data_IF_489575636549
#
_entry.id   IF_489575636549
#
_cell.length_a   1.000
_cell.length_b   1.000
_cell.length_c   1.000
_cell.angle_alpha   90.00
_cell.angle_beta   90.00
_cell.angle_gamma   90.00
#
_symmetry.space_group_name_H-M   'P 1'
#
loop_
_entity.id
_entity.type
_entity.pdbx_description
1 polymer ?
#
# COMPACT_ATOMS: atom_id res chain seq x y z
N UNK A 1 16.55 -52.20 16.84
CA UNK A 1 16.79 -52.83 15.34
C UNK A 1 15.85 -53.65 14.96
N UNK A 2 14.77 -53.92 15.12
CA UNK A 2 13.42 -54.47 14.49
C UNK A 2 12.84 -54.10 13.27
N UNK A 3 12.85 -55.07 12.36
CA UNK A 3 12.54 -54.90 10.91
C UNK A 3 11.49 -54.97 10.41
N UNK A 4 10.28 -54.28 10.43
CA UNK A 4 9.05 -54.89 9.77
C UNK A 4 8.96 -54.70 8.18
N UNK A 5 9.41 -55.62 7.68
CA UNK A 5 8.61 -55.75 6.09
C UNK A 5 7.39 -55.09 5.63
N UNK A 6 7.86 -53.84 4.74
CA UNK A 6 6.95 -53.28 3.88
C UNK A 6 6.15 -53.94 3.02
N UNK A 7 5.51 -53.52 2.09
CA UNK A 7 5.12 -54.22 0.71
C UNK A 7 5.99 -53.41 -0.64
N UNK A 8 6.03 -54.48 -1.49
CA UNK A 8 6.87 -53.73 -2.94
C UNK A 8 5.74 -52.81 -3.32
N UNK A 9 6.67 -51.67 -3.78
CA UNK A 9 5.82 -50.39 -4.56
C UNK A 9 6.28 -48.99 -4.07
N UNK A 10 6.00 -49.27 -2.48
CA UNK A 10 6.39 -47.51 -2.18
C UNK A 10 7.76 -47.35 -2.07
N UNK A 11 7.64 -45.43 -2.78
CA UNK A 11 8.75 -45.13 -2.47
C UNK A 11 9.20 -44.73 -0.82
N UNK A 12 10.46 -45.09 -0.77
CA UNK A 12 10.74 -44.54 0.78
C UNK A 12 10.53 -43.14 0.90
N UNK A 13 9.68 -42.63 2.04
CA UNK A 13 10.06 -41.15 2.52
C UNK A 13 10.87 -41.32 3.79
N UNK A 14 11.85 -40.33 3.24
CA UNK A 14 12.43 -40.00 4.33
C UNK A 14 11.52 -39.11 5.49
N UNK A 15 11.67 -39.72 6.41
CA UNK A 15 10.71 -39.05 7.66
C UNK A 15 12.19 -38.84 8.76
N UNK A 16 12.33 -37.51 8.28
CA UNK A 16 13.25 -37.04 9.52
C UNK A 16 12.80 -36.76 10.75
N UNK A 17 12.95 -37.17 11.89
CA UNK A 17 11.98 -37.18 12.42
C UNK A 17 12.31 -35.66 13.09
N UNK A 18 12.14 -34.63 12.82
CA UNK A 18 12.59 -33.26 13.66
C UNK A 18 11.49 -33.52 15.19
N UNK A 19 12.96 -33.66 15.82
CA UNK A 19 12.49 -33.40 17.19
C UNK A 19 12.75 -32.14 18.09
N UNK A 20 11.43 -31.59 17.68
CA UNK A 20 11.10 -30.31 18.18
C UNK A 20 12.35 -30.17 19.68
N UNK A 21 13.26 -29.33 20.18
CA UNK A 21 13.80 -29.04 20.57
C UNK A 21 12.71 -28.31 22.09
N UNK A 22 12.35 -28.53 22.75
CA UNK A 22 11.70 -28.43 23.81
C UNK A 22 11.90 -27.61 24.87
N UNK A 23 12.17 -26.70 24.31
CA UNK A 23 12.96 -25.57 24.92
C UNK A 23 11.36 -24.84 25.49
N UNK A 24 11.74 -24.85 26.90
CA UNK A 24 11.00 -24.16 27.89
C UNK A 24 10.34 -22.84 27.83
N UNK A 25 10.17 -22.06 26.37
CA UNK A 25 9.93 -20.77 26.26
C UNK A 25 8.38 -20.46 26.91
N UNK A 26 9.01 -19.82 28.25
CA UNK A 26 8.06 -19.14 28.40
C UNK A 26 7.46 -18.15 27.63
N UNK A 27 5.86 -18.10 27.16
CA UNK A 27 5.46 -17.32 26.01
C UNK A 27 5.89 -15.69 26.40
N UNK A 28 6.49 -15.05 25.09
CA UNK A 28 6.81 -13.91 25.52
C UNK A 28 5.54 -13.01 26.30
N UNK A 29 6.04 -11.95 26.84
CA UNK A 29 5.10 -11.30 27.87
C UNK A 29 4.63 -10.41 26.74
N UNK A 30 3.29 -10.48 26.03
CA UNK A 30 2.50 -9.87 24.72
C UNK A 30 1.34 -9.15 25.39
N UNK A 31 1.63 -9.02 27.15
CA UNK A 31 0.93 -7.67 27.75
C UNK A 31 0.63 -6.62 26.95
N UNK A 32 2.02 -6.01 27.05
CA UNK A 32 1.56 -4.57 26.46
C UNK A 32 1.52 -4.64 25.01
N UNK A 33 1.47 -5.12 23.99
CA UNK A 33 0.62 -4.61 22.61
C UNK A 33 -0.87 -4.49 23.05
N UNK A 34 -1.12 -5.05 23.98
CA UNK A 34 -2.78 -5.20 23.63
C UNK A 34 -3.26 -4.04 24.15
N UNK A 35 -1.97 -3.11 24.55
CA UNK A 35 -2.70 -1.33 24.80
C UNK A 35 -2.46 -0.91 23.20
N UNK A 36 -1.40 -1.79 22.39
CA UNK A 36 -1.51 -0.94 20.75
C UNK A 36 -2.75 -1.35 20.22
N UNK A 37 -3.83 -2.16 20.85
CA UNK A 37 -4.93 -2.35 20.31
C UNK A 37 -5.93 -1.95 19.94
N UNK A 38 -6.11 -0.51 21.04
CA UNK A 38 -7.33 0.55 21.11
C UNK A 38 -6.31 1.84 20.60
N UNK A 39 -6.97 2.82 19.90
CA UNK A 39 -6.78 3.55 19.38
C UNK A 39 -7.83 4.87 20.63
N UNK A 40 -6.73 5.67 20.63
CA UNK A 40 -7.39 7.31 21.25
C UNK A 40 -8.57 7.77 20.77
N UNK A 41 -9.81 7.76 21.75
CA UNK A 41 -10.74 8.01 21.15
C UNK A 41 -10.65 9.39 20.45
N UNK A 42 -10.43 10.37 20.42
CA UNK A 42 -9.93 11.09 19.67
C UNK A 42 -9.64 10.98 17.96
N UNK A 43 -9.05 9.91 18.20
CA UNK A 43 -8.11 9.51 16.97
C UNK A 43 -8.93 9.07 15.94
N UNK A 44 -9.57 7.62 16.95
CA UNK A 44 -11.21 7.18 16.38
C UNK A 44 -11.88 7.97 15.78
N UNK A 45 -12.24 9.04 16.51
CA UNK A 45 -12.86 10.24 16.25
C UNK A 45 -13.07 10.80 15.25
N UNK A 46 -11.61 11.06 14.89
CA UNK A 46 -10.97 12.27 13.45
C UNK A 46 -11.47 10.95 12.46
N UNK A 47 -11.24 9.27 12.62
CA UNK A 47 -11.57 8.97 11.17
C UNK A 47 -12.38 8.42 10.94
N UNK A 48 -13.64 8.43 11.86
CA UNK A 48 -15.17 8.03 11.86
C UNK A 48 -15.53 9.24 10.77
N UNK A 49 -16.28 8.20 9.76
CA UNK A 49 -16.62 8.91 8.42
C UNK A 49 -17.69 10.12 8.76
N UNK A 50 -19.01 9.45 9.75
CA UNK A 50 -20.15 10.42 9.98
C UNK A 50 -20.11 11.22 11.27
N UNK A 51 -19.15 10.89 11.91
CA UNK A 51 -18.64 12.54 13.01
C UNK A 51 -18.16 13.20 12.23
N UNK A 52 -16.99 13.34 11.37
CA UNK A 52 -16.61 14.02 10.02
C UNK A 52 -17.28 14.49 9.25
N UNK A 53 -18.49 13.94 9.06
CA UNK A 53 -19.79 14.51 8.05
C UNK A 53 -20.41 14.84 8.98
N UNK A 54 -20.70 14.98 10.12
CA UNK A 54 -21.62 15.81 11.05
C UNK A 54 -20.88 17.02 11.36
N UNK A 55 -19.79 16.82 11.65
CA UNK A 55 -18.96 18.11 12.15
C UNK A 55 -19.09 19.25 10.61
N UNK A 56 -18.66 18.60 10.06
CA UNK A 56 -18.61 18.96 8.36
C UNK A 56 -19.98 19.95 8.02
N UNK A 57 -21.17 19.54 8.10
CA UNK A 57 -22.56 19.55 7.82
C UNK A 57 -22.85 20.93 8.33
N UNK A 58 -22.47 20.67 10.30
CA UNK A 58 -22.82 22.19 10.99
C UNK A 58 -21.83 23.30 10.74
N UNK A 59 -20.82 23.02 10.71
CA UNK A 59 -19.31 24.01 10.18
C UNK A 59 -19.53 24.88 9.19
N UNK A 60 -19.95 24.09 7.87
CA UNK A 60 -20.05 24.56 6.71
C UNK A 60 -21.26 25.53 6.31
N UNK A 61 -20.80 26.77 5.77
CA UNK A 61 -22.51 27.97 5.76
C UNK A 61 -22.86 27.04 4.30
N UNK A 62 -22.38 26.40 3.06
CA UNK A 62 -22.92 26.33 1.99
C UNK A 62 -23.58 24.83 2.18
N UNK A 63 -23.33 23.96 3.37
CA UNK A 63 -24.25 22.61 3.40
C UNK A 63 -25.37 23.45 4.53
N UNK A 64 -25.35 24.27 5.56
CA UNK A 64 -26.36 24.87 6.24
C UNK A 64 -27.25 25.51 5.49
N UNK A 65 -27.16 26.07 4.32
CA UNK A 65 -27.76 26.87 3.58
C UNK A 65 -28.21 25.88 2.36
N UNK A 66 -27.81 24.73 1.92
CA UNK A 66 -28.23 23.73 0.87
C UNK A 66 -28.09 24.39 -0.12
N UNK A 67 -26.79 24.94 -0.22
CA UNK A 67 -25.93 25.41 -1.85
C UNK A 67 -25.34 24.35 -1.94
N UNK A 68 -24.99 23.53 -1.51
CA UNK A 68 -24.06 22.27 -1.44
C UNK A 68 -24.52 21.02 -0.64
N UNK A 69 -24.56 19.94 -1.01
CA UNK A 69 -24.75 18.71 -0.72
C UNK A 69 -23.63 17.95 -0.71
N UNK A 70 -23.75 17.09 0.94
CA UNK A 70 -22.81 16.55 1.38
C UNK A 70 -23.12 14.98 1.33
N UNK A 71 -22.07 14.41 0.24
CA UNK A 71 -22.16 13.18 0.09
C UNK A 71 -21.84 12.17 0.58
N UNK A 72 -20.46 12.50 1.29
CA UNK A 72 -19.72 11.63 1.82
C UNK A 72 -17.98 12.20 2.25
N UNK A 73 -17.82 11.72 3.18
CA UNK A 73 -16.18 11.84 3.98
C UNK A 73 -15.81 10.40 4.38
N UNK A 74 -14.10 11.19 3.68
CA UNK A 74 -13.53 9.64 4.33
C UNK A 74 -12.03 10.27 4.66
N UNK A 75 -11.65 10.25 5.74
CA UNK A 75 -10.17 10.52 6.43
C UNK A 75 -9.23 9.22 6.14
N UNK A 76 -8.37 9.59 5.64
CA UNK A 76 -7.23 8.42 5.24
C UNK A 76 -5.28 8.86 5.28
N UNK A 77 -5.02 7.86 5.47
CA UNK A 77 -3.49 8.06 5.88
C UNK A 77 -3.31 9.12 6.80
N UNK A 78 -3.59 8.61 8.03
CA UNK A 78 -3.03 9.39 9.46
C UNK A 78 -1.49 9.24 9.81
N UNK A 79 -1.01 10.03 9.45
CA UNK A 79 0.64 10.32 10.05
C UNK A 79 0.79 11.36 11.24
N UNK A 80 1.85 10.59 12.41
CA UNK A 80 2.29 11.28 13.19
C UNK A 80 3.88 12.37 12.46
N UNK A 81 3.43 13.88 12.34
CA UNK A 81 4.33 14.69 12.15
C UNK A 81 4.69 15.24 13.60
N UNK A 82 5.98 15.71 14.01
CA UNK A 82 6.42 15.75 15.34
C UNK A 82 5.20 15.43 16.39
N UNK A 83 4.15 16.44 17.34
CA UNK A 83 3.19 15.98 17.86
C UNK A 83 1.89 16.17 17.55
N UNK A 84 1.96 16.27 16.13
CA UNK A 84 0.75 16.62 15.61
C UNK A 84 0.29 15.63 14.69
N UNK A 85 -1.02 14.87 15.19
CA UNK A 85 -1.64 14.16 13.71
C UNK A 85 -2.16 14.81 12.58
N UNK A 86 -1.62 14.42 11.37
CA UNK A 86 -2.02 14.64 10.17
C UNK A 86 -3.01 13.90 9.17
N UNK A 87 -3.80 13.91 8.48
CA UNK A 87 -4.56 13.26 7.45
C UNK A 87 -5.04 13.98 6.32
N UNK A 88 -5.58 12.76 5.52
CA UNK A 88 -6.20 13.55 4.29
C UNK A 88 -7.57 12.87 4.21
N UNK A 89 -8.26 13.79 3.88
CA UNK A 89 -9.99 13.51 3.51
C UNK A 89 -10.76 14.03 2.14
N UNK A 90 -10.78 12.77 1.65
CA UNK A 90 -11.66 13.11 0.38
C UNK A 90 -13.17 13.66 0.81
N UNK A 91 -13.57 14.58 0.55
CA UNK A 91 -14.97 15.16 0.56
C UNK A 91 -16.13 15.31 -0.87
N UNK A 92 -16.98 14.24 -0.57
CA UNK A 92 -17.49 14.08 -1.87
C UNK A 92 -19.17 15.19 -1.73
N UNK A 93 -19.12 16.44 -2.24
CA UNK A 93 -20.17 17.24 -2.49
C UNK A 93 -21.23 17.09 -3.95
N UNK A 94 -21.82 17.76 -3.95
CA UNK A 94 -22.74 18.02 -5.12
C UNK A 94 -23.60 19.58 -4.75
N UNK A 95 -24.00 19.95 -6.23
CA UNK A 95 -25.00 21.29 -6.00
C UNK A 95 -26.27 20.05 -5.99
N UNK A 96 -27.46 21.10 -5.42
CA UNK A 96 -28.93 20.10 -5.89
C UNK A 96 -29.25 19.63 -7.08
N UNK A 97 -28.23 20.04 -8.46
CA UNK A 97 -28.70 19.86 -9.78
C UNK A 97 -27.53 19.39 -10.41
N UNK A 98 -26.37 19.29 -9.77
CA UNK A 98 -25.17 19.20 -10.55
C UNK A 98 -24.58 17.74 -10.36
N UNK A 99 -23.76 17.15 -10.95
CA UNK A 99 -22.80 16.32 -10.76
C UNK A 99 -21.86 16.27 -9.47
N UNK A 100 -21.75 14.54 -8.52
CA UNK A 100 -21.03 14.94 -7.64
C UNK A 100 -19.73 15.06 -8.02
N UNK A 101 -18.56 16.10 -6.58
CA UNK A 101 -17.25 16.37 -7.40
C UNK A 101 -16.80 16.03 -6.02
N UNK A 102 -15.22 15.74 -6.11
CA UNK A 102 -14.29 15.74 -4.67
C UNK A 102 -13.66 16.85 -4.65
N UNK A 103 -13.85 17.44 -3.16
CA UNK A 103 -12.82 18.42 -2.45
C UNK A 103 -11.89 17.31 -1.59
N UNK A 104 -10.64 17.81 -1.51
CA UNK A 104 -9.70 17.40 -0.71
C UNK A 104 -9.40 18.02 0.38
N UNK A 105 -9.71 17.64 1.41
CA UNK A 105 -8.79 18.57 2.66
C UNK A 105 -7.81 17.73 3.65
N UNK A 106 -6.92 18.44 3.97
CA UNK A 106 -5.93 18.43 4.49
C UNK A 106 -6.46 18.45 6.36
N UNK A 107 -6.45 17.64 7.05
CA UNK A 107 -6.68 17.53 8.22
C UNK A 107 -5.66 17.35 9.54
N UNK A 108 -5.75 17.78 10.37
CA UNK A 108 -4.92 17.58 11.81
C UNK A 108 -5.57 17.70 12.95
N UNK A 109 -4.88 16.68 14.12
CA UNK A 109 -5.88 16.42 15.36
C UNK A 109 -4.39 17.02 16.30
N UNK A 110 -4.97 17.80 16.82
CA UNK A 110 -4.03 18.10 18.48
C UNK A 110 -4.99 17.42 19.44
N UNK A 111 -3.97 16.79 19.93
CA UNK A 111 -4.55 15.63 20.86
C UNK A 111 -4.15 16.38 21.90
N UNK A 112 -3.96 17.36 22.41
CA UNK A 112 -3.41 18.36 23.39
C UNK A 112 -4.73 18.95 23.70
N UNK A 113 -5.46 19.65 22.77
CA UNK A 113 -6.38 20.69 22.53
C UNK A 113 -6.35 21.89 22.98
N UNK A 114 -4.86 21.73 22.46
CA UNK A 114 -4.42 23.47 23.11
C UNK A 114 -4.79 24.39 21.65
N UNK A 115 -5.53 24.07 21.06
CA UNK A 115 -5.90 25.10 19.51
C UNK A 115 -6.58 25.80 20.04
N UNK A 116 -6.58 26.85 19.89
CA UNK A 116 -7.32 28.08 20.53
C UNK A 116 -8.22 28.27 18.55
N UNK A 117 -9.64 28.97 18.83
CA UNK A 117 -10.94 28.53 18.10
C UNK A 117 -10.02 29.43 16.84
N UNK A 118 -9.91 29.30 15.81
CA UNK A 118 -9.22 30.02 14.58
C UNK A 118 -10.75 30.40 14.08
N UNK A 119 -11.33 31.22 14.33
CA UNK A 119 -12.22 32.28 13.85
C UNK A 119 -11.99 32.67 12.63
N UNK A 120 -13.18 32.09 11.44
CA UNK A 120 -13.24 32.69 9.84
C UNK A 120 -12.98 31.77 8.74
N UNK A 121 -13.74 30.50 8.73
CA UNK A 121 -13.58 30.49 7.94
C UNK A 121 -15.16 30.77 7.03
N UNK A 122 -16.19 31.42 8.03
CA UNK A 122 -17.46 31.37 6.92
C UNK A 122 -17.51 32.69 5.88
N UNK A 123 -16.93 33.18 5.45
CA UNK A 123 -16.56 34.05 4.20
C UNK A 123 -15.97 33.65 3.04
N UNK A 124 -15.35 32.78 3.27
CA UNK A 124 -14.27 31.97 2.36
C UNK A 124 -15.48 30.61 1.77
N UNK A 125 -14.94 30.57 0.53
CA UNK A 125 -16.06 29.31 -0.05
C UNK A 125 -15.52 27.93 0.31
N UNK A 126 -16.60 27.37 0.38
CA UNK A 126 -15.66 25.69 0.35
C UNK A 126 -14.66 25.04 -0.74
N UNK A 127 -13.66 24.79 -0.30
CA UNK A 127 -13.13 24.30 -1.37
C UNK A 127 -12.04 24.75 -2.12
N UNK A 128 -12.10 26.29 -1.70
CA UNK A 128 -11.00 27.70 -2.35
C UNK A 128 -10.03 27.06 -1.64
N UNK A 129 -8.29 27.06 -1.95
CA UNK A 129 -7.60 27.63 -1.58
C UNK A 129 -7.87 28.06 -0.01
N UNK A 130 -8.30 29.10 0.12
CA UNK A 130 -7.63 29.73 1.65
C UNK A 130 -8.79 29.53 2.46
N UNK A 131 -9.64 27.88 1.96
CA UNK A 131 -11.12 27.69 3.07
C UNK A 131 -10.22 26.95 4.39
N UNK A 132 -10.67 27.32 5.25
CA UNK A 132 -9.88 26.33 6.80
C UNK A 132 -11.46 26.00 7.36
N UNK A 133 -11.28 25.38 8.47
CA UNK A 133 -12.10 24.85 9.23
C UNK A 133 -11.87 24.29 10.72
N UNK A 134 -12.12 24.46 11.69
CA UNK A 134 -12.04 24.01 13.01
C UNK A 134 -13.44 23.05 12.99
N UNK A 135 -13.16 21.88 13.44
CA UNK A 135 -14.62 20.62 14.24
C UNK A 135 -14.26 20.92 15.84
N UNK A 136 -14.49 21.41 16.40
CA UNK A 136 -14.44 21.83 17.72
C UNK A 136 -14.55 20.76 18.71
N UNK A 137 -15.94 19.81 18.31
CA UNK A 137 -16.23 18.59 18.51
C UNK A 137 -15.45 17.47 18.52
N UNK A 138 -14.38 17.76 17.32
CA UNK A 138 -13.72 16.34 17.05
C UNK A 138 -11.98 17.48 17.34
N UNK A 139 -12.36 17.87 17.35
CA UNK A 139 -10.28 18.74 18.16
C UNK A 139 -9.69 18.91 16.49
N UNK A 140 -10.23 18.71 15.27
CA UNK A 140 -9.75 18.62 14.09
C UNK A 140 -10.28 19.70 12.93
N UNK A 141 -8.87 19.91 12.69
CA UNK A 141 -8.35 21.56 11.80
C UNK A 141 -8.75 21.03 10.47
N UNK A 142 -8.93 21.22 9.69
CA UNK A 142 -8.99 20.98 8.26
C UNK A 142 -8.67 22.47 7.48
N UNK A 143 -8.48 22.21 5.96
CA UNK A 143 -8.03 23.04 5.18
C UNK A 143 -8.06 22.85 3.86
N UNK A 144 -8.78 23.10 2.51
CA UNK A 144 -8.33 22.90 1.26
C UNK A 144 -7.10 22.26 1.12
N UNK A 145 -6.74 20.93 1.13
CA UNK A 145 -5.32 20.64 0.34
C UNK A 145 -5.31 21.47 -0.93
N UNK A 146 -3.59 21.69 -1.09
CA UNK A 146 -3.22 22.03 -2.06
C UNK A 146 -3.22 21.65 -3.85
N UNK A 147 -2.88 21.95 -4.57
CA UNK A 147 -2.18 21.46 -5.51
C UNK A 147 -1.29 20.11 -5.73
N UNK A 148 -1.52 19.04 -6.09
CA UNK A 148 -0.79 17.87 -5.81
C UNK A 148 0.40 17.71 -6.86
N UNK A 149 1.22 18.74 -6.13
CA UNK A 149 3.07 19.01 -6.74
C UNK A 149 3.69 18.00 -6.61
N UNK A 150 3.76 17.42 -5.99
CA UNK A 150 4.43 16.18 -5.38
C UNK A 150 4.48 14.65 -6.26
N UNK A 151 2.94 15.15 -7.26
CA UNK A 151 2.47 14.18 -8.71
C UNK A 151 2.67 14.77 -9.56
N UNK A 152 3.17 15.70 -10.29
CA UNK A 152 3.15 16.34 -11.58
C UNK A 152 2.79 16.11 -12.62
N UNK A 153 2.96 14.49 -12.74
CA UNK A 153 2.28 13.01 -13.43
C UNK A 153 0.87 13.38 -13.73
N UNK A 154 0.55 12.86 -12.90
CA UNK A 154 -1.46 12.63 -12.71
C UNK A 154 -2.02 12.88 -13.59
N UNK A 155 -2.27 14.57 -13.68
CA UNK A 155 -2.97 14.84 -15.14
C UNK A 155 -2.74 14.37 -16.59
N UNK A 156 -1.43 13.87 -16.84
CA UNK A 156 -1.21 13.17 -17.89
C UNK A 156 -1.42 11.94 -17.85
N UNK A 157 -1.05 11.28 -16.78
CA UNK A 157 -1.74 9.96 -16.98
C UNK A 157 -3.24 9.33 -17.17
N UNK A 158 -3.81 10.34 -16.08
CA UNK A 158 -5.60 10.27 -16.65
C UNK A 158 -5.73 10.78 -18.04
N UNK A 159 -5.33 11.91 -18.93
CA UNK A 159 -5.86 11.90 -20.01
C UNK A 159 -5.39 11.24 -20.81
N UNK A 160 -5.71 10.52 -22.23
CA UNK A 160 -5.80 9.00 -22.58
C UNK A 160 -4.61 9.82 -23.85
N UNK A 161 -4.91 11.06 -24.61
CA UNK A 161 -3.90 11.40 -25.34
C UNK A 161 -2.20 11.38 -24.68
N UNK A 162 -2.04 12.60 -23.60
CA UNK A 162 -1.04 12.50 -23.10
C UNK A 162 -0.27 11.08 -22.66
N UNK A 163 -0.99 10.05 -21.61
CA UNK A 163 -0.72 8.99 -21.43
C UNK A 163 -0.09 7.83 -22.50
N UNK A 164 -0.77 8.27 -24.55
CA UNK A 164 -0.59 7.38 -25.19
C UNK A 164 0.63 7.89 -25.50
N UNK A 165 1.13 8.90 -25.79
CA UNK A 165 2.28 9.73 -26.27
C UNK A 165 3.24 9.26 -25.26
N UNK A 166 3.37 9.36 -24.26
CA UNK A 166 4.29 9.19 -22.55
C UNK A 166 4.55 7.54 -22.88
N UNK A 167 3.24 6.50 -22.73
CA UNK A 167 3.68 5.39 -22.75
C UNK A 167 4.28 4.72 -23.33
N UNK A 168 4.17 5.02 -25.65
CA UNK A 168 4.73 4.77 -26.02
C UNK A 168 6.36 5.10 -26.30
N UNK A 169 6.73 6.35 -25.67
CA UNK A 169 8.08 6.95 -25.52
C UNK A 169 8.70 6.42 -24.88
N UNK A 170 8.25 5.94 -23.54
CA UNK A 170 8.75 4.89 -22.31
C UNK A 170 8.81 3.62 -22.86
N UNK A 171 8.39 2.89 -23.24
CA UNK A 171 8.12 1.55 -23.56
C UNK A 171 9.38 1.30 -24.54
N UNK A 172 9.37 2.41 -25.54
CA UNK A 172 10.18 2.38 -26.61
C UNK A 172 11.64 2.60 -26.33
N UNK A 173 11.95 3.07 -25.05
CA UNK A 173 12.91 3.97 -24.56
C UNK A 173 13.85 2.94 -23.37
N UNK A 174 12.34 1.91 -23.17
CA UNK A 174 12.79 0.74 -21.96
C UNK A 174 13.74 -0.30 -22.57
N UNK A 175 14.70 -0.07 -23.42
CA UNK A 175 15.56 -0.72 -24.55
C UNK A 175 15.72 -2.06 -24.72
N UNK A 176 13.99 -2.52 -24.43
CA UNK A 176 14.09 -3.87 -25.00
C UNK A 176 13.30 -4.31 -26.46
N UNK A 177 14.16 -5.00 -27.40
CA UNK A 177 14.28 -5.00 -28.85
C UNK A 177 12.54 -5.26 -29.07
N UNK A 178 12.13 -6.10 -28.96
CA UNK A 178 10.86 -5.91 -29.08
C UNK A 178 9.57 -4.87 -29.08
N UNK A 179 9.56 -4.19 -28.57
CA UNK A 179 9.13 -2.66 -28.01
C UNK A 179 9.85 -1.64 -28.91
N UNK A 180 10.73 -1.80 -29.59
CA UNK A 180 11.52 -0.04 -30.04
C UNK A 180 10.65 0.36 -31.12
N UNK A 181 9.66 -0.41 -31.98
CA UNK A 181 8.68 0.33 -32.93
C UNK A 181 7.26 0.22 -32.30
N UNK A 182 7.17 -0.20 -31.47
CA UNK A 182 5.78 -0.06 -30.32
C UNK A 182 4.92 0.88 -30.83
N UNK A 183 4.12 0.93 -31.48
CA UNK A 183 2.73 2.39 -31.06
C UNK A 183 1.57 1.40 -31.08
N UNK A 184 0.89 2.85 -29.91
CA UNK A 184 -0.41 3.01 -29.28
C UNK A 184 -1.03 3.96 -30.60
N UNK A 185 -2.16 3.54 -31.06
CA UNK A 185 -3.18 4.14 -31.63
C UNK A 185 -4.12 5.21 -30.30
N UNK A 186 -4.89 4.44 -29.38
CA UNK A 186 -5.48 4.71 -28.42
C UNK A 186 -4.99 3.78 -27.16
N UNK A 187 -5.26 4.76 -25.97
CA UNK A 187 -5.27 3.60 -25.06
C UNK A 187 -6.37 4.76 -23.69
N UNK A 188 -6.56 3.71 -23.02
CA UNK A 188 -7.77 3.92 -21.84
C UNK A 188 -7.17 3.76 -20.44
N UNK A 189 -7.16 5.19 -19.39
CA UNK A 189 -6.82 5.11 -18.24
C UNK A 189 -7.98 4.67 -17.42
N UNK A 190 -7.18 3.80 -16.36
CA UNK A 190 -8.26 3.22 -14.96
C UNK A 190 -7.48 3.07 -13.98
N UNK A 191 -7.22 4.50 -13.38
CA UNK A 191 -6.86 5.44 -12.03
C UNK A 191 -7.26 3.88 -11.15
N UNK A 192 -5.89 2.99 -11.22
CA UNK A 192 -6.51 2.10 -9.88
C UNK A 192 -6.46 2.54 -8.45
N UNK A 193 -5.00 3.59 -8.25
CA UNK A 193 -4.55 3.89 -6.82
C UNK A 193 -4.27 5.31 -7.05
N UNK A 194 -4.83 6.12 -5.99
CA UNK A 194 -4.14 7.40 -6.43
C UNK A 194 -3.92 7.61 -4.68
N UNK A 195 -2.64 7.51 -4.06
CA UNK A 195 -2.29 8.06 -3.10
C UNK A 195 -1.45 9.76 -3.04
N UNK A 196 -2.34 10.43 -2.62
CA UNK A 196 -1.94 12.13 -3.18
C UNK A 196 -0.90 12.50 -2.79
N UNK A 197 0.39 12.85 -3.17
CA UNK A 197 1.47 13.47 -2.87
C UNK A 197 2.31 11.79 -2.33
N UNK A 198 1.87 10.36 -2.67
CA UNK A 198 2.55 9.54 -2.95
C UNK A 198 2.92 8.63 -3.82
N UNK A 199 1.89 8.16 -4.45
CA UNK A 199 2.15 7.27 -5.56
C UNK A 199 0.62 7.44 -6.45
N UNK A 200 0.59 7.51 -7.46
CA UNK A 200 -0.32 7.35 -8.36
C UNK A 200 -0.18 6.18 -9.59
N UNK A 201 -0.83 5.04 -9.34
CA UNK A 201 -1.18 3.93 -10.33
C UNK A 201 -2.11 3.68 -11.20
N UNK A 202 -1.82 3.46 -12.51
CA UNK A 202 -3.21 3.99 -13.69
C UNK A 202 -3.05 2.02 -14.18
N UNK A 203 -3.63 1.72 -14.89
CA UNK A 203 -3.97 0.61 -15.84
C UNK A 203 -4.12 0.91 -16.87
N UNK A 204 -3.85 0.79 -18.02
CA UNK A 204 -4.12 1.27 -19.51
C UNK A 204 -4.40 -0.23 -20.24
N UNK A 205 -5.63 -0.04 -20.68
CA UNK A 205 -6.14 -0.80 -21.87
C UNK A 205 -5.41 -0.17 -23.11
N UNK A 206 -4.37 -0.89 -23.96
CA UNK A 206 -3.72 -0.33 -24.99
C UNK A 206 -4.53 -0.88 -26.18
N UNK A 207 -4.64 0.12 -27.29
CA UNK A 207 -5.19 -0.64 -28.65
C UNK A 207 -3.77 -0.56 -29.75
N UNK A 208 -3.73 -1.11 -30.29
CA UNK A 208 -2.44 -1.14 -31.23
C UNK A 208 -2.95 -0.73 -32.65
N UNK A 209 -2.30 -0.22 -33.78
CA UNK A 209 -2.77 0.08 -35.32
C UNK A 209 -2.58 -1.85 -35.76
N UNK A 210 -3.79 -1.93 -36.81
CA UNK A 210 -4.11 -3.50 -37.55
C UNK A 210 -2.60 -3.99 -37.47
N UNK A 211 -1.68 -3.59 -37.62
CA UNK A 211 -0.21 -4.46 -38.59
C UNK A 211 0.10 -4.69 -37.14
N UNK A 212 0.00 -4.16 -36.24
CA UNK A 212 0.79 -4.89 -34.79
C UNK A 212 0.04 -6.21 -34.46
N UNK A 213 -0.44 -6.38 -34.98
CA UNK A 213 -1.36 -7.53 -34.48
C UNK A 213 -0.14 -9.02 -33.82
N UNK A 214 0.51 -8.68 -34.85
CA UNK A 214 1.52 -10.23 -34.97
C UNK A 214 2.89 -9.92 -34.27
N UNK A 215 2.96 -8.75 -33.40
CA UNK A 215 4.32 -8.56 -32.81
C UNK A 215 3.97 -8.42 -31.11
N UNK A 216 3.27 -9.01 -30.70
CA UNK A 216 3.11 -9.84 -29.50
C UNK A 216 2.61 -8.42 -28.33
N UNK A 217 2.52 -7.66 -28.73
CA UNK A 217 2.49 -6.19 -27.91
C UNK A 217 1.67 -6.93 -26.83
N UNK A 218 2.26 -6.04 -25.35
CA UNK A 218 0.71 -5.86 -24.30
C UNK A 218 -0.42 -5.13 -24.67
N UNK A 219 -1.38 -5.69 -24.62
CA UNK A 219 -2.48 -5.16 -24.77
C UNK A 219 -3.33 -4.11 -23.19
N UNK A 220 -2.56 -4.55 -22.32
CA UNK A 220 -2.40 -3.82 -20.93
C UNK A 220 -1.29 -3.46 -20.43
N UNK A 221 -0.97 -2.24 -20.03
CA UNK A 221 0.59 -1.98 -19.13
C UNK A 221 -0.09 -1.20 -17.97
N UNK A 222 0.52 -1.06 -17.04
CA UNK A 222 0.36 -0.63 -15.52
C UNK A 222 1.55 0.74 -15.45
N UNK A 223 1.21 1.73 -15.20
CA UNK A 223 2.00 2.93 -15.21
C UNK A 223 2.01 3.19 -13.47
N UNK A 224 3.28 3.57 -12.53
CA UNK A 224 3.16 3.99 -11.63
C UNK A 224 4.02 4.89 -11.60
N UNK A 225 3.63 6.42 -11.07
CA UNK A 225 4.16 7.59 -10.69
C UNK A 225 4.68 7.56 -9.00
N UNK A 226 5.89 8.00 -8.75
CA UNK A 226 6.59 8.02 -7.11
C UNK A 226 6.73 9.36 -6.95
N UNK A 227 6.44 9.87 -5.97
CA UNK A 227 6.86 11.13 -5.03
C UNK A 227 8.59 10.91 -4.92
N UNK A 228 9.11 9.69 -4.89
CA UNK A 228 10.78 9.69 -4.69
C UNK A 228 11.46 8.84 -5.16
N UNK A 229 12.35 8.17 -4.91
CA UNK A 229 13.46 7.20 -5.83
C UNK A 229 12.78 5.63 -5.64
N UNK A 230 11.64 5.67 -5.15
CA UNK A 230 11.58 4.28 -4.93
C UNK A 230 10.59 3.40 -5.90
N UNK A 231 10.43 4.06 -6.64
CA UNK A 231 9.58 3.76 -8.51
C UNK A 231 11.20 3.31 -9.02
N UNK A 232 12.51 3.41 -9.14
CA UNK A 232 13.62 3.14 -9.63
C UNK A 232 14.25 1.62 -8.73
N UNK A 233 13.98 1.82 -7.47
CA UNK A 233 14.38 0.65 -6.90
C UNK A 233 13.57 -0.47 -7.04
N UNK A 234 12.37 -0.40 -6.90
CA UNK A 234 11.47 -1.03 -7.34
C UNK A 234 11.76 -1.69 -8.96
N UNK A 235 11.84 -0.67 -9.94
CA UNK A 235 12.05 -1.00 -11.42
C UNK A 235 13.22 -1.91 -11.24
N UNK A 236 14.69 -2.00 -10.50
CA UNK A 236 15.27 -2.54 -10.58
C UNK A 236 15.17 -3.55 -9.72
N UNK A 237 14.90 -3.52 -8.80
CA UNK A 237 14.16 -5.16 -8.04
C UNK A 237 13.48 -6.35 -9.20
N UNK A 238 12.24 -5.77 -9.75
CA UNK A 238 11.66 -5.94 -11.14
C UNK A 238 12.28 -6.58 -12.30
N UNK A 239 13.75 -5.83 -12.28
CA UNK A 239 14.40 -6.40 -13.49
C UNK A 239 15.48 -7.46 -13.44
N UNK A 240 15.68 -7.49 -12.38
CA UNK A 240 16.85 -8.46 -11.69
C UNK A 240 15.95 -9.68 -11.64
N UNK A 241 14.78 -9.54 -10.88
CA UNK A 241 13.87 -10.73 -10.81
C UNK A 241 13.54 -11.51 -12.66
N UNK A 242 13.03 -10.81 -13.38
CA UNK A 242 13.14 -10.85 -14.83
C UNK A 242 14.08 -11.41 -15.45
N UNK A 243 15.22 -11.59 -15.31
CA UNK A 243 16.64 -11.87 -15.33
C UNK A 243 16.58 -13.40 -14.70
N UNK A 244 16.30 -13.50 -13.57
CA UNK A 244 16.87 -14.51 -12.70
C UNK A 244 16.04 -15.99 -13.32
N UNK A 245 16.15 -17.23 -12.53
CA UNK A 245 15.11 -18.24 -12.68
C UNK A 245 14.28 -18.26 -12.77
N UNK A 246 13.89 -17.21 -11.49
CA UNK A 246 11.95 -17.19 -11.27
C UNK A 246 11.14 -16.77 -12.21
N UNK A 247 11.78 -15.99 -13.62
CA UNK A 247 10.96 -15.92 -14.42
C UNK A 247 10.36 -16.70 -14.88
N UNK A 248 11.15 -18.25 -14.96
CA UNK A 248 10.55 -19.47 -15.54
C UNK A 248 9.76 -20.42 -14.33
N UNK A 249 10.02 -20.00 -12.93
CA UNK A 249 8.75 -20.71 -12.32
C UNK A 249 7.09 -20.60 -12.57
N UNK A 250 6.81 -21.50 -12.56
CA UNK A 250 5.57 -21.70 -12.78
C UNK A 250 4.67 -21.50 -10.84
N UNK A 251 5.48 -21.22 -10.00
CA UNK A 251 4.91 -20.88 -8.89
C UNK A 251 4.36 -19.40 -8.47
N UNK A 252 5.30 -18.49 -9.08
CA UNK A 252 4.90 -17.08 -9.30
C UNK A 252 5.27 -16.54 -10.74
N UNK A 253 4.11 -15.92 -10.81
CA UNK A 253 4.52 -14.74 -12.13
C UNK A 253 4.72 -12.98 -11.84
N UNK A 254 5.70 -13.17 -12.34
CA UNK A 254 6.66 -11.65 -12.16
C UNK A 254 6.09 -10.31 -13.21
N UNK A 255 5.46 -9.10 -13.20
CA UNK A 255 5.58 -8.60 -14.27
C UNK A 255 6.24 -7.93 -14.67
N UNK A 256 6.59 -7.86 -16.05
CA UNK A 256 7.44 -7.68 -17.38
C UNK A 256 7.63 -6.14 -16.76
N UNK A 257 9.11 -5.82 -16.41
CA UNK A 257 9.71 -4.43 -16.58
C UNK A 257 9.88 -3.09 -17.63
N UNK A 258 8.80 -3.23 -18.46
CA UNK A 258 8.80 -2.82 -19.42
C UNK A 258 10.04 -1.26 -19.89
N UNK A 259 9.51 -0.25 -18.59
CA UNK A 259 10.44 1.13 -18.65
C UNK A 259 10.32 1.61 -16.91
N UNK A 260 11.45 2.58 -16.93
CA UNK A 260 11.74 3.14 -15.85
C UNK A 260 12.14 4.36 -16.15
N UNK A 261 11.35 6.12 -16.56
CA UNK A 261 11.86 7.13 -17.06
C UNK A 261 12.16 8.34 -15.38
N UNK A 262 13.07 8.11 -15.36
CA UNK A 262 14.00 8.80 -14.00
C UNK A 262 13.27 10.22 -13.94
N UNK A 263 13.19 10.74 -14.87
CA UNK A 263 13.12 12.65 -14.70
C UNK A 263 11.50 12.45 -14.93
N UNK A 264 10.83 11.64 -14.75
CA UNK A 264 9.11 11.52 -14.26
C UNK A 264 8.54 10.86 -13.32
N UNK A 265 9.74 9.99 -12.95
CA UNK A 265 9.54 9.04 -11.32
C UNK A 265 8.57 8.03 -12.22
N UNK A 266 8.69 7.58 -13.59
CA UNK A 266 7.40 6.57 -13.56
C UNK A 266 7.45 5.18 -14.20
N UNK A 267 7.46 4.05 -13.39
CA UNK A 267 7.85 3.18 -14.02
C UNK A 267 6.62 2.54 -14.81
N UNK A 268 6.69 1.82 -16.06
CA UNK A 268 5.88 0.93 -16.69
C UNK A 268 5.92 -0.66 -16.53
N UNK A 269 5.15 -1.25 -16.29
CA UNK A 269 5.37 -2.53 -16.22
C UNK A 269 4.08 -3.43 -16.75
N UNK A 270 4.11 -4.68 -17.55
CA UNK A 270 3.70 -5.69 -18.28
C UNK A 270 2.20 -5.66 -17.08
N UNK A 271 0.70 -6.20 -17.19
CA UNK A 271 0.17 -6.90 -16.93
C UNK A 271 0.59 -8.25 -15.56
N UNK A 272 -0.24 -8.72 -14.52
CA UNK A 272 -0.26 -9.79 -13.87
C UNK A 272 -1.52 -9.90 -14.45
N UNK A 273 -2.07 -11.13 -14.66
CA UNK A 273 -3.37 -11.83 -15.28
C UNK A 273 -4.05 -12.77 -13.63
N UNK A 274 -4.89 -11.36 -13.53
CA UNK A 274 -5.37 -11.50 -12.32
C UNK A 274 -5.97 -10.09 -12.08
N UNK A 275 -7.13 -9.90 -11.82
CA UNK A 275 -7.92 -8.74 -11.37
C UNK A 275 -8.55 -8.74 -9.78
N UNK A 276 -8.49 -9.49 -8.68
CA UNK A 276 -8.25 -9.52 -7.62
C UNK A 276 -7.26 -9.96 -6.55
N UNK A 277 -7.28 -9.00 -5.80
CA UNK A 277 -6.15 -9.24 -4.97
C UNK A 277 -6.64 -10.13 -3.41
N UNK A 278 -5.52 -10.89 -3.36
CA UNK A 278 -5.51 -11.86 -1.72
C UNK A 278 -6.32 -11.13 -0.83
N UNK A 279 -6.28 -9.62 -0.39
CA UNK A 279 -7.15 -9.23 0.57
C UNK A 279 -8.47 -9.26 0.27
N UNK A 280 -9.04 -8.86 -0.98
CA UNK A 280 -9.81 -8.62 -1.40
C UNK A 280 -10.85 -10.48 -0.76
N UNK A 281 -10.03 -11.18 -1.65
CA UNK A 281 -10.62 -12.89 -1.27
C UNK A 281 -10.49 -12.76 0.11
N UNK A 282 -9.69 -12.22 1.27
CA UNK A 282 -9.66 -12.45 2.56
C UNK A 282 -10.80 -11.87 3.24
N UNK A 283 -11.10 -10.79 2.53
CA UNK A 283 -12.16 -9.46 3.10
C UNK A 283 -14.02 -10.34 2.18
N UNK A 284 -13.64 -10.86 1.38
CA UNK A 284 -14.94 -11.42 1.08
C UNK A 284 -15.47 -13.00 1.67
N UNK A 285 -14.24 -13.75 2.29
CA UNK A 285 -14.38 -14.95 3.25
C UNK A 285 -15.09 -14.57 4.63
N UNK A 286 -14.41 -13.69 4.77
CA UNK A 286 -14.69 -12.91 6.74
C UNK A 286 -16.74 -12.58 6.23
N UNK A 287 -16.72 -11.88 5.12
CA UNK A 287 -18.12 -11.26 4.90
C UNK A 287 -18.94 -12.79 5.39
N UNK A 288 -18.41 -13.68 4.22
CA UNK A 288 -19.45 -14.94 4.26
C UNK A 288 -19.26 -15.81 5.27
N UNK A 289 -18.20 -15.78 6.25
CA UNK A 289 -18.08 -16.85 7.27
C UNK A 289 -18.63 -18.25 7.09
N UNK A 290 -18.35 -18.68 5.81
CA UNK A 290 -18.59 -20.18 5.59
C UNK A 290 -17.61 -21.05 5.71
N UNK A 291 -17.22 -22.29 5.68
CA UNK A 291 -15.84 -23.13 5.64
C UNK A 291 -15.44 -23.06 4.51
N UNK A 292 -16.57 -23.64 3.16
CA UNK A 292 -16.02 -23.43 2.26
C UNK A 292 -15.26 -21.94 1.43
N UNK A 293 -15.64 -20.77 1.97
CA UNK A 293 -14.76 -19.83 1.52
C UNK A 293 -13.61 -19.94 1.97
N UNK A 294 -13.42 -20.07 3.41
CA UNK A 294 -11.78 -20.24 4.46
C UNK A 294 -10.90 -21.14 3.60
N UNK A 295 -11.44 -22.46 3.09
CA UNK A 295 -11.13 -23.14 2.30
C UNK A 295 -10.09 -22.62 1.50
N UNK A 296 -11.03 -21.43 0.12
CA UNK A 296 -10.92 -21.40 -0.78
C UNK A 296 -9.40 -20.21 -0.62
N UNK A 297 -9.58 -19.39 0.57
CA UNK A 297 -8.66 -18.31 1.17
C UNK A 297 -7.15 -18.65 1.34
N UNK A 298 -7.33 -20.44 2.46
CA UNK A 298 -6.05 -20.95 2.64
C UNK A 298 -5.39 -21.77 1.85
N UNK A 299 -6.14 -22.03 0.58
CA UNK A 299 -5.21 -22.41 -1.07
C UNK A 299 -4.69 -21.19 -1.34
N UNK A 300 -5.09 -20.54 -1.34
CA UNK A 300 -4.69 -18.79 -1.92
C UNK A 300 -3.07 -18.42 -0.78
N UNK A 301 -3.20 -18.49 0.20
CA UNK A 301 -2.54 -18.29 0.99
C UNK A 301 -1.18 -19.06 1.32
N UNK A 302 -1.43 -20.44 0.59
CA UNK A 302 -0.54 -21.61 0.45
C UNK A 302 0.65 -21.32 -0.97
N UNK A 303 -0.35 -21.02 -1.54
CA UNK A 303 0.60 -20.74 -2.86
C UNK A 303 0.77 -19.25 -3.01
N UNK A 304 0.50 -18.18 -1.82
CA UNK A 304 1.51 -17.10 -1.78
C UNK A 304 2.27 -17.54 -1.14
N UNK A 305 2.95 -18.25 -0.18
CA UNK A 305 3.82 -18.90 0.79
C UNK A 305 4.82 -19.30 -0.27
N UNK A 306 4.09 -20.50 -1.23
CA UNK A 306 4.99 -20.63 -1.88
C UNK A 306 5.96 -19.74 -3.12
N UNK A 307 4.94 -19.04 -3.95
CA UNK A 307 5.79 -18.24 -4.50
C UNK A 307 7.06 -17.06 -3.73
N UNK A 308 6.22 -16.70 -2.23
CA UNK A 308 7.31 -15.95 -1.52
C UNK A 308 8.57 -16.89 -1.14
N UNK A 309 8.56 -18.32 -0.62
CA UNK A 309 9.61 -19.04 -0.63
C UNK A 309 10.48 -19.55 -1.94
N UNK A 310 9.88 -19.25 -3.41
CA UNK A 310 10.24 -19.02 -4.48
C UNK A 310 11.44 -17.76 -5.03
N UNK A 311 10.15 -16.77 -4.79
CA UNK A 311 11.20 -15.31 -4.14
C UNK A 311 12.68 -15.56 -3.53
N UNK A 312 12.44 -15.56 -2.45
CA UNK A 312 13.53 -15.87 -1.07
C UNK A 312 14.52 -16.42 -1.57
N UNK A 313 14.51 -17.57 -2.13
CA UNK A 313 15.26 -18.98 -2.28
C UNK A 313 16.08 -18.22 -4.44
N UNK A 314 15.49 -17.46 -4.95
CA UNK A 314 16.08 -17.60 -6.61
C UNK A 314 17.13 -16.13 -6.70
N UNK A 315 17.88 -16.59 -5.67
CA UNK A 315 19.23 -15.66 -5.83
C UNK A 315 19.64 -14.58 -6.09
N UNK A 316 18.51 -13.75 -6.28
CA UNK A 316 18.52 -12.63 -6.65
C UNK A 316 19.02 -11.43 -5.77
N UNK A 317 20.25 -10.65 -5.51
CA UNK A 317 20.89 -9.68 -4.57
C UNK A 317 20.48 -8.18 -5.31
N UNK A 318 19.31 -8.05 -5.19
CA UNK A 318 19.21 -6.26 -5.17
C UNK A 318 18.87 -5.26 -4.24
N UNK A 319 19.19 -4.31 -4.27
CA UNK A 319 18.68 -3.45 -3.12
C UNK A 319 18.91 -3.18 -2.20
N UNK A 320 19.01 -2.88 -0.50
CA UNK A 320 19.31 -2.24 0.53
C UNK A 320 19.05 -3.69 1.46
N UNK A 321 20.06 -3.92 2.02
CA UNK A 321 20.78 -4.89 2.73
C UNK A 321 19.83 -4.48 4.24
N UNK A 322 18.68 -4.90 4.84
CA UNK A 322 18.16 -4.85 6.29
C UNK A 322 18.71 -5.61 6.87
N UNK A 323 19.16 -5.20 7.96
CA UNK A 323 19.41 -5.90 9.22
C UNK A 323 18.54 -5.61 10.49
N UNK A 324 18.48 -6.81 10.90
CA UNK A 324 17.65 -6.45 12.61
C UNK A 324 18.13 -5.63 13.69
N UNK A 325 19.09 -5.00 13.83
CA UNK A 325 19.39 -4.03 14.31
C UNK A 325 19.08 -2.65 13.77
N UNK A 326 19.06 -2.35 12.45
CA UNK A 326 18.08 -1.53 11.73
C UNK A 326 17.17 -1.52 11.89
N UNK A 327 15.85 -2.33 12.01
CA UNK A 327 14.73 -2.69 11.96
C UNK A 327 14.51 -2.43 13.53
N UNK A 328 15.32 -3.03 14.52
CA UNK A 328 14.87 -2.91 15.77
C UNK A 328 15.40 -1.20 16.30
N UNK A 329 16.06 -0.80 15.72
CA UNK A 329 16.14 0.64 16.01
C UNK A 329 15.32 1.53 15.07
N UNK A 330 14.27 1.28 14.03
CA UNK A 330 13.44 1.91 13.93
C UNK A 330 11.95 1.57 14.44
N UNK A 331 12.30 0.16 14.85
CA UNK A 331 10.75 0.29 15.73
C UNK A 331 10.66 0.92 16.51
N UNK A 332 11.71 0.88 17.66
CA UNK A 332 12.24 1.88 19.05
C UNK A 332 11.74 3.38 18.62
N UNK A 333 12.06 3.78 17.58
CA UNK A 333 12.23 5.22 17.56
C UNK A 333 10.57 5.54 16.61
N UNK A 334 10.06 4.28 16.56
CA UNK A 334 8.43 4.54 16.43
C UNK A 334 7.80 4.78 17.55
N UNK A 335 8.06 3.66 18.61
CA UNK A 335 7.55 3.73 19.32
C UNK A 335 7.56 5.13 20.55
N UNK A 336 8.57 5.55 20.72
CA UNK A 336 9.09 6.67 21.24
C UNK A 336 8.30 7.53 20.90
N UNK A 337 8.46 7.91 19.79
CA UNK A 337 7.45 9.13 19.04
C UNK A 337 5.86 8.87 19.05
N UNK A 338 5.54 7.38 19.42
CA UNK A 338 3.75 7.33 19.64
C UNK A 338 3.86 7.71 21.06
N UNK A 339 4.59 7.35 21.84
CA UNK A 339 4.66 7.16 23.18
C UNK A 339 4.47 8.90 23.60
N UNK A 340 5.44 9.92 22.98
CA UNK A 340 5.16 10.99 22.93
C UNK A 340 3.93 11.95 22.71
N UNK A 341 3.00 11.15 22.19
CA UNK A 341 1.26 11.33 21.66
C UNK A 341 0.50 10.72 22.38
N UNK A 342 0.77 9.63 22.45
CA UNK A 342 -0.13 9.01 23.77
C UNK A 342 0.62 8.21 24.76
N UNK A 343 0.95 8.74 25.67
CA UNK A 343 1.58 8.13 27.30
C UNK A 343 1.35 6.99 27.70
N UNK A 344 0.19 6.59 27.12
CA UNK A 344 -0.33 5.26 27.75
C UNK A 344 0.55 3.96 26.55
N UNK A 345 0.83 4.42 25.65
CA UNK A 345 1.86 3.30 24.59
C UNK A 345 3.45 3.12 25.42
N UNK A 346 3.86 4.21 26.76
CA UNK A 346 5.00 3.91 26.75
C UNK A 346 5.39 2.77 27.29
N UNK A 347 6.25 2.25 26.96
CA UNK A 347 6.91 0.89 26.91
C UNK A 347 6.23 -0.40 26.35
N UNK A 348 5.33 0.00 25.79
CA UNK A 348 4.18 -0.97 25.26
C UNK A 348 4.70 -2.25 24.63
N UNK A 349 5.67 -1.74 23.55
CA UNK A 349 6.48 -2.76 23.10
C UNK A 349 8.23 -3.41 23.50
N UNK A 350 8.53 -2.84 25.04
CA UNK A 350 10.06 -2.98 25.41
C UNK A 350 10.08 -4.22 25.74
N UNK A 351 9.38 -5.08 26.39
CA UNK A 351 9.84 -6.73 26.42
C UNK A 351 10.17 -7.67 24.98
N UNK A 352 9.05 -7.22 24.25
CA UNK A 352 9.08 -8.39 22.74
C UNK A 352 10.16 -7.48 22.42
N UNK A 353 10.54 -6.09 22.06
CA UNK A 353 11.82 -5.65 21.42
C UNK A 353 13.21 -6.47 22.50
N UNK A 354 13.74 -6.32 23.36
CA UNK A 354 14.63 -7.07 24.30
C UNK A 354 14.49 -8.88 24.10
N UNK A 355 13.70 -9.59 24.34
CA UNK A 355 13.04 -10.74 23.19
C UNK A 355 13.74 -10.81 22.02
N UNK A 356 13.38 -9.93 20.60
CA UNK A 356 14.10 -9.74 19.60
C UNK A 356 15.28 -9.76 19.47
N UNK A 357 16.12 -8.91 20.28
CA UNK A 357 17.30 -9.00 20.42
C UNK A 357 17.95 -10.01 20.81
N UNK A 358 17.91 -10.76 22.49
CA UNK A 358 18.31 -11.26 22.64
C UNK A 358 18.52 -13.19 22.05
N UNK A 359 16.73 -13.32 21.31
CA UNK A 359 16.81 -14.25 20.26
C UNK A 359 18.10 -14.18 19.03
N UNK A 360 17.86 -12.72 18.10
CA UNK A 360 19.10 -12.52 17.72
C UNK A 360 20.42 -12.67 17.82
N UNK A 361 21.23 -12.57 19.24
CA UNK A 361 22.28 -13.34 20.04
C UNK A 361 22.32 -14.58 20.00
N UNK A 362 21.24 -15.51 19.80
CA UNK A 362 20.96 -16.88 20.36
C UNK A 362 21.02 -17.63 18.77
N UNK A 363 21.17 -16.99 17.43
CA UNK A 363 20.77 -17.50 16.19
C UNK A 363 21.84 -17.29 15.64
N UNK A 364 22.67 -17.71 14.42
CA UNK A 364 23.04 -17.53 13.46
C UNK A 364 22.19 -16.90 12.42
N UNK A 365 22.58 -15.38 12.25
CA UNK A 365 21.95 -14.30 11.14
C UNK A 365 21.57 -15.58 9.71
N UNK A 366 20.81 -15.22 9.06
CA UNK A 366 20.42 -15.97 7.74
C UNK A 366 20.81 -15.71 6.69
N UNK A 367 21.15 -16.12 6.02
CA UNK A 367 22.24 -15.59 4.91
C UNK A 367 20.92 -14.57 4.44
N UNK A 368 21.68 -13.44 3.42
CA UNK A 368 20.83 -12.59 2.47
C UNK A 368 20.59 -12.98 1.54
N UNK A 369 18.66 -12.84 2.01
CA UNK A 369 17.90 -12.92 0.66
C UNK A 369 17.27 -11.85 0.03
N UNK A 370 16.09 -12.30 -1.42
CA UNK A 370 16.21 -11.06 -1.54
C UNK A 370 14.02 -11.47 -0.93
N UNK A 371 13.78 -10.09 -0.92
CA UNK A 371 12.72 -9.81 -0.09
C UNK A 371 12.05 -8.99 -0.58
N UNK A 372 10.08 -8.99 -0.40
CA UNK A 372 9.71 -8.09 -0.66
C UNK A 372 9.68 -6.77 0.26
N UNK A 373 10.47 -6.62 1.46
CA UNK A 373 10.32 -5.45 2.48
C UNK A 373 9.22 -5.70 3.24
N UNK A 374 8.38 -5.13 2.62
CA UNK A 374 6.84 -4.82 3.02
C UNK A 374 6.17 -5.83 2.09
N UNK A 375 5.64 -7.06 2.14
CA UNK A 375 4.97 -7.83 1.90
C UNK A 375 3.71 -7.74 2.32
N UNK A 376 2.05 -7.49 1.64
CA UNK A 376 0.86 -7.69 2.42
C UNK A 376 0.11 -8.44 1.12
N UNK A 377 -1.45 -8.90 2.19
CA UNK A 377 -2.36 -9.15 0.79
C UNK A 377 -2.43 -8.75 -0.34
N UNK A 378 -2.87 -7.45 -0.54
CA UNK A 378 -2.98 -5.91 -1.36
C UNK A 378 -2.19 -6.05 -2.27
N UNK A 379 -0.92 -7.02 -2.49
CA UNK A 379 0.48 -6.97 -3.07
C UNK A 379 0.37 -8.35 -4.03
N UNK A 380 -0.55 -9.21 -3.39
CA UNK A 380 -0.65 -10.81 -3.95
C UNK A 380 -2.29 -10.25 -4.97
N UNK A 381 -1.92 -11.04 -6.16
CA UNK A 381 -3.13 -10.71 -7.08
C UNK A 381 -3.25 -12.55 -7.28
#
# INVERSE_FOLDING_TARGET
>A
MELTRGRPGEKPVLSIPVESPDHGSEAPDVTGLSRLATLPEWLVAAAEPDRLRTGLARAVREFTRGELELHRSRAKHFRLQGATWTFLCRVTVGRPDGEPYDVWLEGSVDPAGTREAVLDGRAVAFGSEAWRCLLSELGVELHTAPADTALPLVPHLEDAERARVLLESAIRGGGVPAYAEMRIATCRPQVMRYDRGSRCTVRYQLIHPPDAVRRGWPQVVVAKSYRDGTGQNAYEGMRALWRSELLRSSTVAIAEPLAYVPELRLLVQGPVAEDRTLEELICASVRQGTPAARNEVDEHLARAAEGLAALHGCGVASGETLTLESEVAEIRALIERLAGVVPQLSGAAAPLLVRVVDLAVEHTGDPVRPSHGTFRPAQVL
#
